data_IF_319171690489
#
_entry.id   IF_319171690489
#
_cell.length_a   1.000
_cell.length_b   1.000
_cell.length_c   1.000
_cell.angle_alpha   90.00
_cell.angle_beta   90.00
_cell.angle_gamma   90.00
#
_symmetry.space_group_name_H-M   'P 1'
#
loop_
_entity.id
_entity.type
_entity.pdbx_description
1 polymer ?
#
# COMPACT_ATOMS: atom_id res chain seq x y z
N UNK A 1 -37.44 6.66 7.35
CA UNK A 1 -37.49 6.37 8.97
C UNK A 1 -36.53 6.14 9.24
N UNK A 2 -36.27 7.32 10.25
CA UNK A 2 -35.22 6.77 11.68
C UNK A 2 -35.81 5.41 12.54
N UNK A 3 -34.91 4.58 12.42
CA UNK A 3 -35.24 3.74 13.36
C UNK A 3 -34.43 3.68 14.60
N UNK A 4 -35.01 3.78 15.97
CA UNK A 4 -34.07 3.53 16.84
C UNK A 4 -33.96 1.81 17.58
N UNK A 5 -32.82 1.09 18.05
CA UNK A 5 -32.52 0.32 18.31
C UNK A 5 -31.93 0.36 19.87
N UNK A 6 -32.10 -0.50 21.32
CA UNK A 6 -31.50 -0.85 22.35
C UNK A 6 -30.71 -2.06 22.29
N UNK A 7 -29.44 -1.72 22.82
CA UNK A 7 -28.33 -3.17 22.84
C UNK A 7 -27.76 -2.74 24.07
N UNK A 8 -27.16 -3.55 24.94
CA UNK A 8 -26.42 -3.41 25.96
C UNK A 8 -25.10 -3.62 25.49
N UNK A 9 -24.61 -3.85 24.35
CA UNK A 9 -23.13 -4.24 23.83
C UNK A 9 -23.97 -3.28 22.20
N UNK A 10 -22.25 -2.63 21.68
CA UNK A 10 -22.37 -2.33 20.53
C UNK A 10 -21.07 -2.58 19.65
N UNK A 11 -20.83 -2.94 18.46
CA UNK A 11 -19.62 -3.79 18.14
C UNK A 11 -19.42 -2.88 16.51
N UNK A 12 -18.68 -1.83 16.54
CA UNK A 12 -18.59 -1.07 15.35
C UNK A 12 -17.57 -1.98 14.47
N UNK A 13 -17.89 -2.52 13.55
CA UNK A 13 -17.35 -3.55 12.75
C UNK A 13 -17.52 -3.34 11.19
N UNK A 14 -17.82 -1.60 10.42
CA UNK A 14 -17.98 -1.39 9.00
C UNK A 14 -16.76 -1.55 8.31
N UNK A 15 -15.28 -1.70 9.06
CA UNK A 15 -14.39 -1.22 8.01
C UNK A 15 -14.40 -0.04 7.68
N UNK A 16 -13.63 0.25 6.32
CA UNK A 16 -12.88 1.37 5.63
C UNK A 16 -13.49 1.55 4.35
N UNK A 17 -13.04 2.45 4.06
CA UNK A 17 -13.75 3.21 2.46
C UNK A 17 -12.76 2.10 1.01
N UNK A 18 -11.64 1.07 1.58
CA UNK A 18 -11.00 0.98 0.66
C UNK A 18 -11.94 -0.61 0.05
N UNK A 19 -11.43 -0.44 -0.93
CA UNK A 19 -12.50 -1.57 -2.54
C UNK A 19 -13.87 -0.84 -3.00
N UNK A 20 -14.13 -1.48 -4.14
CA UNK A 20 -15.46 -0.94 -4.64
C UNK A 20 -16.42 -1.58 -3.74
N UNK A 21 -17.11 -0.79 -2.79
CA UNK A 21 -18.70 -1.22 -2.62
C UNK A 21 -19.37 -0.27 -3.05
N UNK A 22 -20.37 -0.87 -3.71
CA UNK A 22 -21.59 -0.81 -4.14
C UNK A 22 -22.71 -0.51 -3.15
N UNK A 23 -23.50 1.07 -3.01
CA UNK A 23 -24.38 1.43 -2.27
C UNK A 23 -24.07 2.14 -0.62
N UNK A 24 -22.61 2.63 -0.91
CA UNK A 24 -22.56 3.34 0.80
C UNK A 24 -22.51 4.67 -0.40
N UNK A 25 -23.24 5.31 0.53
CA UNK A 25 -23.08 7.22 -0.34
C UNK A 25 -22.43 8.29 0.79
N UNK A 26 -22.13 7.62 2.26
CA UNK A 26 -21.38 8.18 3.33
C UNK A 26 -20.54 7.43 3.85
N UNK A 27 -19.16 8.33 4.34
CA UNK A 27 -18.25 7.73 4.48
C UNK A 27 -18.66 7.59 6.09
N UNK A 28 -18.04 5.86 6.39
CA UNK A 28 -17.96 4.99 7.69
C UNK A 28 -17.24 6.21 8.54
N UNK A 29 -16.83 6.95 8.50
CA UNK A 29 -15.76 7.68 9.67
C UNK A 29 -17.17 8.54 9.84
N UNK A 30 -17.80 9.04 8.97
CA UNK A 30 -18.80 10.20 9.52
C UNK A 30 -19.30 9.91 11.07
N UNK A 31 -19.37 8.17 11.74
CA UNK A 31 -20.19 8.03 12.83
C UNK A 31 -19.07 8.38 13.46
N UNK A 32 -17.53 8.08 13.24
CA UNK A 32 -16.75 8.40 14.40
C UNK A 32 -16.55 9.73 14.88
N UNK A 33 -16.67 10.57 14.39
CA UNK A 33 -16.84 12.18 14.27
C UNK A 33 -18.29 12.39 15.08
N UNK A 34 -19.13 11.66 14.74
CA UNK A 34 -20.26 12.82 15.81
C UNK A 34 -19.95 11.67 17.05
N UNK A 35 -19.49 10.28 16.82
CA UNK A 35 -18.88 10.63 18.45
C UNK A 35 -17.87 11.21 18.87
N UNK A 36 -17.30 12.07 18.70
CA UNK A 36 -16.43 13.22 18.94
C UNK A 36 -14.71 12.27 19.18
N UNK A 37 -14.67 11.41 18.62
CA UNK A 37 -13.46 10.39 18.10
C UNK A 37 -12.14 10.62 17.41
N UNK A 38 -11.50 10.76 18.24
CA UNK A 38 -10.15 10.95 17.36
C UNK A 38 -10.30 10.11 16.37
N UNK A 39 -10.16 11.18 14.48
CA UNK A 39 -10.12 10.29 13.34
C UNK A 39 -8.63 10.27 13.06
N UNK A 40 -7.60 9.49 12.65
CA UNK A 40 -6.81 10.07 11.94
C UNK A 40 -7.21 9.82 10.34
N UNK A 41 -6.53 11.24 9.25
CA UNK A 41 -6.86 10.72 8.03
C UNK A 41 -6.81 9.57 7.78
N UNK A 42 -8.13 9.41 7.22
CA UNK A 42 -7.91 8.27 5.82
C UNK A 42 -7.09 8.26 5.06
N UNK A 43 -6.01 7.24 4.52
CA UNK A 43 -5.51 7.39 3.28
C UNK A 43 -5.15 6.30 2.84
N UNK A 44 -5.39 6.25 0.95
CA UNK A 44 -5.49 4.74 0.54
C UNK A 44 -4.05 4.08 0.88
N UNK A 45 -3.86 2.52 0.90
CA UNK A 45 -3.16 1.69 1.15
C UNK A 45 -2.87 0.78 0.39
N UNK A 46 -1.85 0.17 0.25
CA UNK A 46 -1.50 -0.99 -0.73
C UNK A 46 -2.59 -1.04 -1.57
N UNK A 47 -2.00 0.30 -2.74
CA UNK A 47 -2.63 0.35 -4.01
C UNK A 47 -1.66 1.09 -4.69
N UNK A 48 -2.02 1.23 -5.96
CA UNK A 48 -1.04 1.67 -7.19
C UNK A 48 -0.70 3.21 -7.24
N UNK A 49 1.03 3.71 -8.03
CA UNK A 49 1.19 4.74 -7.98
C UNK A 49 0.81 5.17 -9.25
N UNK A 50 0.14 6.22 -9.41
CA UNK A 50 0.55 7.56 -10.36
C UNK A 50 1.56 7.73 -11.26
N UNK A 51 2.63 7.45 -11.70
CA UNK A 51 3.61 8.04 -12.23
C UNK A 51 4.16 8.89 -13.63
N UNK A 52 4.89 10.00 -13.64
CA UNK A 52 5.43 10.68 -14.76
C UNK A 52 7.09 10.14 -15.25
N UNK A 53 7.50 9.88 -16.09
CA UNK A 53 6.83 9.49 -17.27
C UNK A 53 5.64 8.35 -17.32
N UNK A 54 4.19 8.32 -17.67
CA UNK A 54 3.97 6.80 -18.10
C UNK A 54 4.48 6.41 -19.60
N UNK A 55 4.70 5.11 -19.11
CA UNK A 55 5.52 4.14 -20.04
C UNK A 55 4.23 3.46 -20.84
N UNK A 56 3.63 3.79 -21.99
CA UNK A 56 2.62 3.28 -21.66
C UNK A 56 2.83 2.35 -23.02
N UNK A 57 3.73 1.95 -24.06
CA UNK A 57 4.76 1.27 -24.50
C UNK A 57 5.22 0.14 -23.66
N UNK A 58 5.11 0.02 -22.05
CA UNK A 58 5.16 -1.14 -21.85
C UNK A 58 3.78 -1.51 -20.46
N UNK A 59 2.69 -0.96 -21.02
CA UNK A 59 1.33 -1.42 -20.20
C UNK A 59 1.19 -2.88 -20.53
N UNK A 60 1.02 -3.35 -19.31
CA UNK A 60 1.01 -5.16 -18.91
C UNK A 60 2.10 -5.79 -19.17
N UNK A 61 3.18 -4.92 -19.04
CA UNK A 61 4.87 -5.74 -19.15
C UNK A 61 4.57 -5.82 -17.28
N UNK A 62 5.37 -6.74 -16.53
CA UNK A 62 5.62 -7.20 -15.62
C UNK A 62 7.27 -7.73 -15.62
N UNK A 63 8.09 -7.24 -14.25
CA UNK A 63 9.10 -7.03 -13.93
C UNK A 63 9.67 -7.29 -12.73
N UNK A 64 10.20 -8.62 -12.86
CA UNK A 64 11.01 -8.25 -11.29
C UNK A 64 12.17 -7.71 -11.39
N UNK A 65 12.57 -7.11 -10.10
CA UNK A 65 13.56 -6.16 -9.14
C UNK A 65 13.11 -5.69 -7.90
N UNK A 66 14.02 -4.91 -7.78
CA UNK A 66 14.08 -4.14 -6.33
C UNK A 66 13.50 -2.84 -6.82
N UNK A 67 12.90 -2.12 -5.80
CA UNK A 67 11.79 -0.78 -6.36
C UNK A 67 12.06 -0.50 -4.78
N UNK A 68 12.49 1.22 -5.49
CA UNK A 68 13.01 1.81 -4.09
C UNK A 68 11.91 3.15 -4.11
N UNK A 69 11.47 3.44 -2.86
CA UNK A 69 10.67 4.76 -3.01
C UNK A 69 11.82 5.78 -2.12
N UNK A 70 11.92 6.84 -2.95
CA UNK A 70 12.73 7.56 -2.43
C UNK A 70 12.16 9.04 -2.40
N UNK A 71 12.56 9.67 -1.51
CA UNK A 71 12.17 11.14 -0.93
C UNK A 71 13.12 11.94 -0.41
N UNK A 72 13.59 13.10 -1.29
CA UNK A 72 14.29 13.75 -1.10
C UNK A 72 15.84 13.27 -1.32
N UNK A 73 16.15 12.58 -2.25
CA UNK A 73 17.55 11.67 -2.60
C UNK A 73 17.51 10.47 -1.11
N UNK A 74 16.74 10.30 -0.16
CA UNK A 74 16.72 9.77 0.55
C UNK A 74 15.99 8.41 0.34
N UNK A 75 16.40 7.29 0.25
CA UNK A 75 15.64 5.80 0.31
C UNK A 75 14.62 5.55 1.47
N UNK A 76 13.14 6.33 1.21
CA UNK A 76 12.34 5.51 2.23
C UNK A 76 12.17 4.46 2.82
N UNK A 77 11.71 3.50 1.47
CA UNK A 77 11.67 2.44 1.81
C UNK A 77 12.13 1.36 0.33
N UNK A 78 12.28 0.14 0.67
CA UNK A 78 12.84 -0.97 -0.83
C UNK A 78 11.82 -2.14 -0.39
N UNK A 79 11.36 -2.16 -1.65
CA UNK A 79 10.73 -3.85 -1.92
C UNK A 79 11.56 -4.63 -3.08
N UNK A 80 11.90 -5.95 -3.31
CA UNK A 80 12.25 -6.71 -4.14
C UNK A 80 10.89 -7.30 -4.44
N UNK A 81 10.68 -7.67 -5.65
CA UNK A 81 9.44 -7.91 -6.06
C UNK A 81 9.13 -8.25 -7.51
N UNK A 82 7.47 -8.10 -8.06
CA UNK A 82 7.05 -8.05 -9.01
C UNK A 82 6.32 -6.16 -9.40
N UNK A 83 6.62 -5.57 -10.36
CA UNK A 83 5.88 -4.38 -10.46
C UNK A 83 5.54 -4.74 -11.98
N UNK A 84 4.05 -4.08 -12.56
CA UNK A 84 3.38 -4.54 -13.61
C UNK A 84 3.14 -2.14 -14.02
N UNK A 85 3.90 -2.28 -15.68
CA UNK A 85 3.06 -1.06 -15.63
C UNK A 85 2.00 -1.01 -16.52
N UNK A 86 1.40 0.00 -16.07
CA UNK A 86 0.16 0.25 -16.40
C UNK A 86 0.03 1.46 -17.56
N UNK A 87 -1.43 1.61 -17.75
CA UNK A 87 -1.75 3.01 -18.41
C UNK A 87 -1.84 4.49 -17.64
N UNK A 88 -1.50 4.26 -16.79
CA UNK A 88 -1.57 5.53 -15.51
C UNK A 88 -0.65 5.60 -15.29
N UNK A 89 0.48 4.80 -14.37
CA UNK A 89 1.75 4.43 -13.95
C UNK A 89 2.19 2.69 -13.82
N UNK A 90 2.27 2.51 -12.78
CA UNK A 90 2.44 1.38 -11.93
C UNK A 90 1.79 0.69 -10.72
N UNK A 91 1.79 -1.03 -10.93
CA UNK A 91 1.36 -1.64 -10.18
C UNK A 91 2.37 -2.79 -9.57
N UNK A 92 1.43 -3.50 -8.86
CA UNK A 92 2.51 -4.81 -8.61
C UNK A 92 2.01 -4.83 -7.08
N UNK A 93 2.20 -6.30 -6.19
CA UNK A 93 2.86 -5.78 -4.60
C UNK A 93 3.77 -5.46 -4.29
N UNK A 94 4.60 -5.38 -4.65
CA UNK A 94 5.99 -5.04 -4.16
C UNK A 94 5.85 -3.10 -4.07
N UNK A 95 5.14 -2.76 -5.84
CA UNK A 95 4.75 -0.88 -5.65
C UNK A 95 3.14 -0.49 -4.75
N UNK A 96 2.90 -1.82 -4.35
CA UNK A 96 1.64 -1.74 -3.15
C UNK A 96 1.87 -1.38 -2.09
N UNK A 97 2.98 -2.28 -1.60
CA UNK A 97 3.42 -2.30 -0.06
C UNK A 97 4.37 -0.70 0.15
N UNK A 98 5.17 -0.75 -1.31
CA UNK A 98 5.52 0.78 -1.09
C UNK A 98 4.91 2.03 -0.86
N UNK A 99 3.96 1.87 -1.26
CA UNK A 99 2.95 3.10 -0.84
C UNK A 99 1.88 3.35 0.40
N UNK A 100 2.15 2.22 1.28
CA UNK A 100 1.95 2.03 2.99
C UNK A 100 3.09 3.36 3.42
N UNK A 101 4.08 3.81 2.69
CA UNK A 101 4.88 5.16 3.52
C UNK A 101 4.33 6.25 2.49
N UNK A 102 3.37 6.35 1.43
CA UNK A 102 3.37 7.68 1.07
C UNK A 102 2.68 8.60 1.97
N UNK A 103 3.28 9.62 1.98
CA UNK A 103 2.23 10.55 2.64
C UNK A 103 2.11 11.74 1.68
N UNK A 104 0.46 12.50 1.90
CA UNK A 104 0.28 13.83 1.05
C UNK A 104 0.86 14.95 1.60
N UNK A 105 0.95 15.75 0.10
CA UNK A 105 1.88 16.91 -0.28
C UNK A 105 3.76 16.41 0.56
N UNK A 106 3.90 15.10 0.38
CA UNK A 106 5.09 14.95 -0.07
C UNK A 106 5.69 14.57 -1.98
N UNK A 107 6.95 14.61 -1.86
CA UNK A 107 7.36 14.58 -3.58
C UNK A 107 8.40 13.31 -3.72
N UNK A 108 7.94 12.23 -3.94
CA UNK A 108 8.14 10.95 -4.11
C UNK A 108 8.99 10.68 -5.31
N UNK A 109 10.15 9.75 -5.66
CA UNK A 109 10.04 8.59 -7.36
C UNK A 109 10.21 7.33 -6.64
N UNK A 110 10.02 6.96 -7.38
CA UNK A 110 10.18 5.43 -7.36
C UNK A 110 11.74 4.95 -8.65
N UNK A 111 12.58 4.49 -8.16
CA UNK A 111 13.62 4.06 -8.36
C UNK A 111 13.29 2.37 -8.87
N UNK A 112 13.86 1.87 -9.88
CA UNK A 112 13.92 0.50 -10.45
C UNK A 112 14.53 0.39 -10.70
N UNK A 113 15.37 -0.92 -10.21
CA UNK A 113 16.84 -1.82 -10.35
C UNK A 113 16.13 -3.24 -11.35
N UNK A 114 16.36 -3.52 -12.14
CA UNK A 114 15.61 -4.43 -13.28
C UNK A 114 16.96 -5.12 -13.10
N UNK A 115 18.24 -5.22 -12.56
CA UNK A 115 19.31 -6.06 -12.11
C UNK A 115 19.62 -6.32 -11.09
N UNK A 116 18.88 -6.57 -9.46
CA UNK A 116 19.17 -6.14 -8.57
C UNK A 116 20.11 -7.45 -7.79
N UNK A 117 19.95 -8.81 -8.66
CA UNK A 117 21.56 -9.69 -8.24
C UNK A 117 22.21 -9.75 -8.62
N UNK A 118 22.58 -8.33 -9.73
CA UNK A 118 24.23 -8.14 -10.45
C UNK A 118 23.90 -6.58 -9.50
N UNK A 119 25.88 -6.65 -9.59
CA UNK A 119 26.84 -5.78 -8.54
C UNK A 119 26.37 -4.51 -9.82
N UNK A 120 26.76 -3.10 -9.87
CA UNK A 120 26.74 -2.26 -11.62
C UNK A 120 28.08 -2.57 -11.76
N UNK A 121 29.31 -2.97 -11.35
CA UNK A 121 29.90 -3.79 -11.97
C UNK A 121 30.30 -4.95 -12.80
N UNK A 122 29.22 -5.42 -12.44
CA UNK A 122 29.34 -7.27 -13.47
C UNK A 122 28.36 -6.33 -14.64
N UNK A 123 27.28 -5.93 -14.16
CA UNK A 123 26.45 -5.68 -15.42
C UNK A 123 27.35 -4.50 -16.45
N UNK A 124 28.28 -3.66 -15.92
CA UNK A 124 28.96 -3.47 -17.17
C UNK A 124 29.82 -4.56 -17.80
N UNK A 125 30.48 -5.25 -16.83
CA UNK A 125 31.05 -6.31 -17.52
C UNK A 125 30.18 -7.11 -18.64
N UNK A 126 28.82 -7.85 -17.79
CA UNK A 126 27.68 -8.11 -19.32
C UNK A 126 27.34 -7.39 -20.44
N UNK A 127 27.64 -6.09 -20.36
CA UNK A 127 26.98 -4.98 -21.23
C UNK A 127 28.12 -4.78 -22.24
N UNK A 128 29.77 -5.20 -21.68
CA UNK A 128 31.11 -5.11 -22.48
C UNK A 128 31.27 -6.49 -23.50
N UNK A 129 30.58 -7.23 -22.86
CA UNK A 129 31.04 -8.59 -23.75
C UNK A 129 30.17 -9.04 -24.70
N UNK A 130 28.97 -8.63 -24.69
CA UNK A 130 27.68 -8.73 -25.15
C UNK A 130 27.30 -7.73 -26.33
N UNK A 131 26.49 -8.90 -27.38
CA UNK A 131 26.35 -7.21 -28.00
C UNK A 131 24.50 -7.09 -28.18
N UNK A 132 24.11 -5.76 -28.82
CA UNK A 132 22.82 -5.47 -28.53
C UNK A 132 21.81 -6.16 -28.08
N UNK A 133 21.97 -7.82 -28.26
CA UNK A 133 21.01 -8.58 -27.78
C UNK A 133 20.90 -9.10 -26.79
N UNK A 134 21.97 -8.66 -25.85
CA UNK A 134 22.16 -8.86 -24.55
C UNK A 134 20.58 -8.66 -23.51
N UNK A 135 20.34 -7.39 -23.35
CA UNK A 135 18.96 -7.00 -23.04
C UNK A 135 17.90 -7.80 -23.03
N UNK A 136 17.58 -8.31 -24.78
CA UNK A 136 17.00 -9.11 -25.27
C UNK A 136 16.62 -10.17 -24.62
N UNK A 137 18.04 -11.27 -24.21
CA UNK A 137 18.01 -12.10 -23.29
C UNK A 137 17.38 -12.04 -22.33
N UNK A 138 17.78 -10.74 -21.09
CA UNK A 138 17.69 -11.13 -19.52
C UNK A 138 16.46 -10.27 -19.83
N UNK A 139 15.84 -9.29 -20.13
CA UNK A 139 14.70 -8.78 -19.86
C UNK A 139 13.70 -9.14 -20.70
N UNK A 140 12.10 -8.39 -20.22
CA UNK A 140 11.27 -8.97 -21.20
C UNK A 140 11.38 -7.81 -22.12
N UNK A 141 10.90 -8.15 -24.04
CA UNK A 141 10.99 -7.57 -24.85
C UNK A 141 10.87 -6.30 -25.21
N UNK A 142 9.67 -6.12 -24.54
CA UNK A 142 9.01 -4.70 -24.87
C UNK A 142 10.09 -4.07 -24.41
N UNK A 143 10.83 -4.26 -22.70
CA UNK A 143 11.65 -3.55 -21.68
C UNK A 143 12.82 -3.00 -22.53
N UNK A 144 13.46 -4.54 -23.38
CA UNK A 144 14.50 -4.30 -24.24
C UNK A 144 14.79 -3.67 -24.70
N UNK A 145 13.58 -3.40 -25.85
CA UNK A 145 13.03 -2.51 -26.61
C UNK A 145 13.13 -1.35 -26.24
N UNK A 146 12.84 -0.79 -25.33
CA UNK A 146 12.46 0.58 -24.60
C UNK A 146 13.70 0.93 -24.90
N UNK A 147 14.85 -0.11 -23.89
CA UNK A 147 16.07 0.84 -23.99
C UNK A 147 17.09 0.86 -24.90
N UNK A 148 16.24 0.36 -25.71
CA UNK A 148 17.69 0.10 -27.16
C UNK A 148 17.79 1.97 -27.82
N UNK A 149 16.67 2.68 -27.18
CA UNK A 149 16.90 4.13 -27.22
C UNK A 149 18.55 4.76 -26.85
N UNK A 150 18.75 4.20 -26.15
CA UNK A 150 19.83 4.61 -24.75
C UNK A 150 21.59 3.41 -25.21
N UNK A 151 21.28 2.88 -25.94
CA UNK A 151 22.58 2.38 -26.17
C UNK A 151 23.79 2.48 -27.00
N UNK A 152 23.81 4.12 -27.27
CA UNK A 152 24.74 4.96 -27.45
C UNK A 152 25.29 5.49 -25.95
N UNK A 153 24.89 5.01 -24.99
CA UNK A 153 25.23 6.26 -23.68
C UNK A 153 26.83 4.81 -23.27
N UNK A 154 27.64 5.72 -22.53
CA UNK A 154 28.64 4.79 -22.04
C UNK A 154 28.13 3.85 -21.39
N UNK A 155 29.11 2.59 -21.13
CA UNK A 155 28.11 1.24 -20.40
C UNK A 155 28.09 1.51 -19.24
N UNK A 156 29.13 2.32 -18.40
CA UNK A 156 29.23 2.48 -16.89
C UNK A 156 27.49 3.43 -17.10
N UNK A 157 27.01 4.51 -17.73
CA UNK A 157 25.97 5.53 -17.61
C UNK A 157 24.56 4.59 -17.95
N UNK A 158 24.48 3.48 -18.56
CA UNK A 158 23.69 2.60 -19.17
C UNK A 158 23.60 1.45 -17.85
N UNK A 159 24.66 1.03 -17.42
CA UNK A 159 24.59 0.05 -16.41
C UNK A 159 23.38 1.07 -14.96
N UNK A 160 24.55 1.94 -14.66
CA UNK A 160 23.42 2.83 -14.00
C UNK A 160 22.38 3.15 -14.58
N UNK A 161 21.60 3.84 -15.37
CA UNK A 161 20.43 4.21 -16.03
C UNK A 161 19.54 2.58 -15.41
N UNK A 162 20.03 1.57 -16.00
CA UNK A 162 19.12 0.24 -15.95
C UNK A 162 18.88 -0.29 -14.71
N UNK A 163 19.85 0.10 -13.25
CA UNK A 163 19.64 -0.30 -11.83
C UNK A 163 18.78 1.03 -11.13
N UNK A 164 19.29 2.37 -11.63
CA UNK A 164 18.33 3.22 -11.36
C UNK A 164 17.13 4.26 -12.34
N UNK A 165 16.31 3.11 -12.58
CA UNK A 165 15.85 4.07 -13.66
C UNK A 165 14.38 4.54 -12.86
N UNK A 166 14.68 5.93 -13.01
CA UNK A 166 13.30 7.25 -12.10
C UNK A 166 12.13 7.14 -12.88
N UNK A 167 11.00 7.28 -12.06
CA UNK A 167 9.57 7.25 -12.53
C UNK A 167 9.19 8.63 -11.33
N UNK A 168 9.10 9.84 -11.13
CA UNK A 168 8.33 10.38 -10.26
C UNK A 168 7.07 10.02 -9.75
N UNK A 169 6.53 9.95 -8.89
CA UNK A 169 5.32 9.44 -8.39
C UNK A 169 4.49 10.93 -7.95
N UNK A 170 3.30 10.92 -9.06
CA UNK A 170 2.48 12.31 -8.94
C UNK A 170 1.13 11.58 -7.79
N UNK A 171 1.09 10.80 -7.36
CA UNK A 171 0.23 10.36 -6.59
C UNK A 171 -0.14 9.29 -6.29
N UNK A 172 -0.83 8.31 -5.44
CA UNK A 172 -1.51 7.26 -5.04
C UNK A 172 -3.28 7.33 -6.15
N UNK A 173 -3.67 5.86 -6.73
CA UNK A 173 -4.88 6.14 -6.74
C UNK A 173 -5.92 6.12 -5.72
N UNK A 174 -7.38 6.04 -5.96
CA UNK A 174 -8.12 6.28 -5.32
C UNK A 174 -8.66 4.84 -4.35
N UNK A 175 -9.16 5.42 -3.06
CA UNK A 175 -9.44 4.39 -2.61
C UNK A 175 -10.84 3.31 -2.95
N UNK A 176 -11.54 2.58 -3.42
CA UNK A 176 -11.92 2.13 -4.77
C UNK A 176 -10.99 1.20 -5.21
N UNK A 177 -9.60 1.26 -5.41
CA UNK A 177 -8.60 0.64 -5.95
C UNK A 177 -7.32 -0.10 -4.74
N UNK A 178 -7.78 0.87 -4.32
CA UNK A 178 -6.81 0.04 -2.66
C UNK A 178 -7.34 -0.94 -2.11
N UNK A 179 -6.07 -1.88 -1.39
CA UNK A 179 -6.97 -2.94 -0.52
C UNK A 179 -6.94 -2.62 0.36
N UNK A 180 -6.55 -1.59 1.27
CA UNK A 180 -6.76 -0.89 2.51
C UNK A 180 -7.13 0.34 2.99
N UNK A 181 -7.51 1.07 3.65
CA UNK A 181 -6.79 2.35 4.25
C UNK A 181 -6.12 2.34 4.89
N UNK A 182 -4.86 3.52 5.58
CA UNK A 182 -4.36 3.79 6.69
C UNK A 182 -5.03 4.95 7.05
N UNK A 183 -4.79 5.21 8.18
CA UNK A 183 -6.04 5.88 9.16
C UNK A 183 -7.12 5.38 10.38
N UNK A 184 -8.07 5.95 10.49
CA UNK A 184 -9.02 5.90 10.97
C UNK A 184 -9.14 5.83 12.40
N UNK A 185 -9.98 4.94 13.51
CA UNK A 185 -10.17 5.00 14.54
C UNK A 185 -8.68 5.19 15.66
N UNK A 186 -8.48 6.85 16.22
CA UNK A 186 -7.32 6.37 16.76
C UNK A 186 -7.28 5.30 18.19
N UNK A 187 -6.09 4.74 18.05
CA UNK A 187 -6.15 3.51 19.11
C UNK A 187 -5.78 4.19 20.56
N UNK A 188 -5.60 5.93 20.66
CA UNK A 188 -5.21 6.62 21.85
C UNK A 188 -6.76 6.45 22.47
N UNK A 189 -8.38 6.11 21.48
CA UNK A 189 -9.53 5.83 21.99
C UNK A 189 -10.07 4.73 22.19
N UNK A 190 -9.16 3.84 22.30
CA UNK A 190 -9.72 2.66 22.68
C UNK A 190 -9.24 2.07 23.67
N UNK A 191 -9.77 1.29 24.90
CA UNK A 191 -8.90 0.12 25.23
C UNK A 191 -7.95 -1.02 25.08
N UNK A 192 -7.19 -1.72 25.92
CA UNK A 192 -6.19 -2.94 25.41
C UNK A 192 -7.49 -3.84 24.73
N UNK A 193 -8.70 -3.59 25.05
CA UNK A 193 -9.57 -4.68 24.99
C UNK A 193 -10.74 -3.97 23.79
N UNK A 194 -10.00 -2.95 22.86
CA UNK A 194 -10.61 -2.27 21.87
C UNK A 194 -12.08 -1.54 22.27
N UNK A 195 -12.50 -1.61 23.51
CA UNK A 195 -13.66 -0.69 24.25
C UNK A 195 -12.97 0.57 24.04
N UNK A 196 -14.21 1.61 23.74
CA UNK A 196 -14.19 3.23 23.67
C UNK A 196 -14.23 3.55 24.62
N UNK A 197 -13.11 4.34 24.27
CA UNK A 197 -12.64 5.18 26.40
C UNK A 197 -14.25 5.69 27.03
N UNK A 198 -14.65 6.35 26.16
CA UNK A 198 -15.73 7.49 26.24
C UNK A 198 -16.99 6.52 26.28
N UNK A 199 -17.16 5.50 25.27
CA UNK A 199 -18.35 5.14 25.52
C UNK A 199 -18.29 3.52 25.93
N UNK A 200 -18.83 3.56 27.27
CA UNK A 200 -18.85 1.84 27.72
C UNK A 200 -19.50 0.75 27.35
N UNK A 201 -19.30 -0.37 26.90
CA UNK A 201 -19.88 -1.19 26.04
C UNK A 201 -20.03 -0.87 24.70
N UNK A 202 -19.29 -0.19 24.56
CA UNK A 202 -19.25 -0.22 22.97
C UNK A 202 -17.59 -0.02 22.13
N UNK A 203 -17.47 -1.18 21.53
CA UNK A 203 -16.40 -1.79 20.96
C UNK A 203 -15.79 -1.96 19.35
N UNK A 204 -14.73 -1.01 19.35
CA UNK A 204 -14.55 -1.00 17.70
C UNK A 204 -13.35 -2.14 17.14
N UNK A 205 -13.34 -2.70 16.09
CA UNK A 205 -13.00 -4.26 15.01
C UNK A 205 -12.49 -3.81 14.16
N UNK A 206 -11.22 -4.28 13.35
CA UNK A 206 -10.71 -4.41 11.95
C UNK A 206 -10.50 -2.99 11.38
N UNK A 207 -10.72 -2.78 10.15
CA UNK A 207 -10.29 -2.24 9.64
C UNK A 207 -10.73 -0.31 9.81
N UNK A 208 -11.59 -0.20 10.72
CA UNK A 208 -11.96 1.16 11.67
C UNK A 208 -11.18 1.64 12.15
N UNK A 209 -10.19 0.81 12.86
CA UNK A 209 -9.40 1.05 13.30
C UNK A 209 -7.94 1.80 12.82
N UNK A 210 -6.68 2.65 12.87
CA UNK A 210 -6.13 3.27 12.44
C UNK A 210 -5.29 2.28 12.53
N UNK A 211 -5.09 0.89 12.21
CA UNK A 211 -4.32 -0.20 11.53
C UNK A 211 -4.02 -0.67 10.16
N UNK A 212 -2.89 -0.82 9.73
CA UNK A 212 -2.94 -1.37 8.43
C UNK A 212 -1.82 -1.66 8.65
N UNK A 213 -1.78 -3.13 7.51
CA UNK A 213 -1.01 -4.54 7.65
C UNK A 213 -0.55 -4.04 6.05
N UNK A 214 0.45 -5.06 5.71
CA UNK A 214 1.24 -5.17 4.64
C UNK A 214 0.32 -6.22 3.89
N UNK A 215 0.63 -6.61 2.75
CA UNK A 215 0.05 -7.59 1.75
C UNK A 215 0.38 -9.16 1.92
N UNK A 216 -0.68 -10.26 2.34
CA UNK A 216 -0.41 -11.34 2.64
C UNK A 216 -1.38 -11.61 3.79
N UNK A 217 -2.53 -11.02 3.96
CA UNK A 217 -3.50 -11.63 4.90
C UNK A 217 -4.08 -10.82 6.36
N UNK A 218 -2.39 -10.44 6.29
CA UNK A 218 -2.56 -9.20 7.84
C UNK A 218 -3.79 -8.76 8.04
N UNK A 219 -3.84 -7.97 7.49
CA UNK A 219 -5.24 -6.97 8.01
C UNK A 219 -6.55 -7.47 7.85
N UNK A 220 -6.69 -9.29 6.86
CA UNK A 220 -7.75 -10.19 7.44
C UNK A 220 -7.77 -10.43 8.91
N UNK A 221 -6.51 -11.12 9.17
CA UNK A 221 -5.63 -11.53 9.89
C UNK A 221 -6.42 -10.69 11.34
N UNK A 222 -5.71 -9.24 11.44
CA UNK A 222 -6.42 -8.70 12.34
C UNK A 222 -7.56 -8.17 12.61
N UNK A 223 -8.47 -8.83 11.95
CA UNK A 223 -9.91 -8.25 11.70
C UNK A 223 -10.75 -9.45 12.42
N UNK A 224 -9.88 -10.72 12.30
CA UNK A 224 -10.34 -11.57 13.13
C UNK A 224 -9.25 -11.42 14.25
N UNK A 225 -8.76 -11.12 14.24
CA UNK A 225 -8.07 -11.28 15.66
C UNK A 225 -8.76 -10.15 16.80
N UNK A 226 -8.76 -9.13 16.32
CA UNK A 226 -9.79 -7.96 17.10
C UNK A 226 -10.96 -8.40 17.53
N UNK A 227 -11.70 -9.09 16.37
CA UNK A 227 -12.52 -9.39 16.43
C UNK A 227 -13.38 -10.50 17.51
N UNK A 228 -12.09 -11.66 17.59
CA UNK A 228 -11.84 -12.35 19.15
C UNK A 228 -11.06 -11.62 20.34
N UNK A 229 -10.53 -10.79 20.32
CA UNK A 229 -10.58 -10.26 21.42
C UNK A 229 -11.09 -9.95 22.11
N UNK A 230 -12.59 -8.98 21.33
CA UNK A 230 -13.76 -7.93 22.00
C UNK A 230 -14.32 -9.28 22.45
N UNK A 231 -14.87 -10.25 21.97
CA UNK A 231 -15.32 -11.60 21.98
C UNK A 231 -15.08 -11.98 23.35
N UNK A 232 -14.13 -11.76 23.89
CA UNK A 232 -13.33 -12.43 25.04
C UNK A 232 -13.39 -11.88 26.37
N UNK A 233 -13.38 -10.41 25.76
CA UNK A 233 -13.62 -9.28 26.62
C UNK A 233 -15.11 -9.04 27.33
N UNK A 234 -16.01 -8.94 26.47
CA UNK A 234 -17.21 -9.50 26.74
C UNK A 234 -18.07 -10.70 27.56
N UNK A 235 -17.24 -11.75 27.08
CA UNK A 235 -17.33 -13.07 28.19
C UNK A 235 -16.48 -12.48 29.48
N UNK A 236 -16.29 -12.31 29.52
CA UNK A 236 -15.35 -12.08 30.84
C UNK A 236 -16.05 -10.83 31.72
N UNK A 237 -16.74 -9.68 31.10
CA UNK A 237 -17.16 -8.78 32.00
C UNK A 237 -18.42 -9.26 32.42
N UNK A 238 -19.25 -10.35 31.53
CA UNK A 238 -20.54 -10.93 31.69
C UNK A 238 -20.34 -11.81 33.13
N UNK A 239 -19.35 -12.98 33.06
CA UNK A 239 -19.04 -13.90 33.81
C UNK A 239 -18.95 -12.39 35.32
N UNK A 240 -18.33 -11.44 35.24
CA UNK A 240 -18.00 -10.95 36.67
C UNK A 240 -19.18 -9.91 37.12
N UNK A 241 -20.18 -9.58 36.60
CA UNK A 241 -21.59 -9.53 36.37
C UNK A 241 -22.60 -9.92 37.26
N UNK A 242 -22.44 -11.46 37.01
CA UNK A 242 -23.29 -12.52 37.45
C UNK A 242 -22.48 -13.29 38.67
N UNK A 243 -21.33 -12.99 39.05
CA UNK A 243 -20.91 -13.47 40.36
C UNK A 243 -21.06 -12.31 41.60
#
# INVERSE_FOLDING_TARGET
SKQTFHADIVILAMGSEAGKLSGMNESRYHILKQLQLKVIEPLPSLVQFYTSPVLKVLKGVRVKGTFSLMENDKCIHQEKGELLFTDYGVSGIAVMQLSSFYKKHHQYQLYIDFFDELSHNQLCQYLSQQSSLFLEGMLNHKIASYFQKYQDLPIQKLAFLLKHYRLDIQGIREAQYAQVMKGGLSLEDVTYDLELKRYPSMFAIGEILNVAGMCGGYNLHFALASAYRVAQAIERNVYVKNS
#
